data_IF_000844283749
#
_entry.id   IF_000844283749
#
_cell.length_a   1.000
_cell.length_b   1.000
_cell.length_c   1.000
_cell.angle_alpha   90.00
_cell.angle_beta   90.00
_cell.angle_gamma   90.00
#
_symmetry.space_group_name_H-M   'P 1'
#
loop_
_entity.id
_entity.type
_entity.pdbx_description
1 polymer ?
#
# COMPACT_ATOMS: atom_id res chain seq x y z
N UNK A 1 -12.48 1.42 -2.44
CA UNK A 1 -11.92 2.02 -1.70
C UNK A 1 -11.97 3.68 -1.70
N UNK A 2 -11.62 3.91 -3.08
CA UNK A 2 -11.30 5.55 -3.32
C UNK A 2 -12.29 6.47 -2.94
N UNK A 3 -13.89 5.74 -3.27
CA UNK A 3 -14.88 6.69 -3.53
C UNK A 3 -15.03 7.30 -1.86
N UNK A 4 -14.72 6.89 -0.84
CA UNK A 4 -14.80 6.94 0.42
C UNK A 4 -13.78 8.05 0.94
N UNK A 5 -12.53 7.92 0.43
CA UNK A 5 -11.09 9.11 1.01
C UNK A 5 -11.46 9.92 0.21
N UNK A 6 -12.38 9.97 -1.33
CA UNK A 6 -12.20 11.23 -1.95
C UNK A 6 -13.67 12.03 -1.15
N UNK A 7 -14.59 11.48 -0.55
CA UNK A 7 -15.75 11.93 0.11
C UNK A 7 -14.93 12.94 1.38
N UNK A 8 -13.82 12.14 2.09
CA UNK A 8 -13.28 12.81 3.21
C UNK A 8 -12.81 13.72 2.73
N UNK A 9 -12.05 14.09 1.54
CA UNK A 9 -11.07 15.20 1.47
C UNK A 9 -12.08 16.43 1.20
N UNK A 10 -13.30 16.30 0.05
CA UNK A 10 -14.19 17.26 -0.26
C UNK A 10 -14.51 17.73 0.88
N UNK A 11 -15.48 16.91 2.21
CA UNK A 11 -15.93 17.47 3.69
C UNK A 11 -14.99 18.34 4.20
N UNK A 12 -13.80 17.51 4.07
CA UNK A 12 -12.61 18.26 4.68
C UNK A 12 -12.40 19.55 4.62
N UNK A 13 -12.16 19.93 3.34
CA UNK A 13 -12.17 21.25 2.39
C UNK A 13 -13.81 22.35 2.75
N UNK A 14 -14.71 21.69 2.56
CA UNK A 14 -16.03 22.47 2.62
C UNK A 14 -16.33 22.93 3.91
N UNK A 15 -15.64 22.13 4.84
CA UNK A 15 -15.99 22.79 6.72
C UNK A 15 -14.65 23.29 6.68
N UNK A 16 -13.69 23.71 6.38
CA UNK A 16 -12.38 24.58 6.71
C UNK A 16 -11.62 23.49 7.43
N UNK A 17 -11.28 22.50 7.72
CA UNK A 17 -10.69 21.28 8.47
C UNK A 17 -9.48 20.93 8.35
N UNK A 18 -8.72 21.60 6.97
CA UNK A 18 -7.78 21.58 6.37
C UNK A 18 -7.31 22.65 6.58
N UNK A 19 -5.40 23.21 7.59
CA UNK A 19 -4.97 24.00 7.95
C UNK A 19 -4.20 23.71 7.07
N UNK A 20 -3.47 25.03 6.07
CA UNK A 20 -2.77 25.08 5.35
C UNK A 20 -1.33 25.63 5.41
N UNK A 21 -1.35 26.06 7.14
CA UNK A 21 0.30 26.14 7.37
C UNK A 21 0.84 24.76 8.16
N UNK A 22 -0.38 23.81 8.40
CA UNK A 22 0.56 22.23 8.82
C UNK A 22 0.79 21.32 8.49
N UNK A 23 1.68 20.87 8.51
CA UNK A 23 2.59 19.83 7.81
C UNK A 23 2.31 18.62 8.71
N UNK A 24 1.73 17.34 8.46
CA UNK A 24 1.54 15.80 9.15
C UNK A 24 2.29 15.12 8.32
N UNK A 25 3.89 15.00 8.64
CA UNK A 25 4.06 13.93 8.20
C UNK A 25 4.25 12.48 8.50
N UNK A 26 4.19 11.22 7.91
CA UNK A 26 4.29 9.92 8.12
C UNK A 26 4.63 9.55 6.96
N UNK A 27 5.12 7.70 7.50
CA UNK A 27 5.56 6.90 6.85
C UNK A 27 4.79 5.77 6.68
N UNK A 28 4.40 5.13 5.41
CA UNK A 28 3.64 4.19 4.90
C UNK A 28 4.41 3.10 4.75
N UNK A 29 4.53 2.19 5.84
CA UNK A 29 5.65 0.96 5.60
C UNK A 29 4.54 -0.66 5.26
N UNK A 30 4.96 -1.42 5.30
CA UNK A 30 4.34 -2.86 5.48
C UNK A 30 3.27 -2.84 4.42
N UNK A 31 3.89 -2.65 3.02
CA UNK A 31 3.07 -2.80 1.80
C UNK A 31 3.47 -4.10 1.38
N UNK A 32 2.45 -4.78 0.85
CA UNK A 32 2.44 -6.07 -0.08
C UNK A 32 3.48 -6.10 -1.29
N UNK A 33 4.41 -7.38 -0.84
CA UNK A 33 5.62 -7.70 -2.06
C UNK A 33 5.21 -7.58 -3.37
N UNK A 34 3.85 -8.80 -3.14
CA UNK A 34 3.47 -9.04 -4.63
C UNK A 34 1.92 -8.76 -4.41
N UNK A 35 1.38 -8.69 -5.69
CA UNK A 35 0.02 -8.27 -5.80
C UNK A 35 -0.36 -9.52 -7.04
N UNK A 36 -1.67 -10.04 -6.57
CA UNK A 36 -2.17 -10.87 -7.60
C UNK A 36 -2.91 -10.18 -9.12
N UNK A 37 -2.07 -10.68 -10.45
CA UNK A 37 -2.89 -10.29 -11.79
C UNK A 37 -3.80 -11.00 -12.07
N UNK A 38 -4.92 -10.99 -12.27
CA UNK A 38 -6.28 -11.92 -12.20
C UNK A 38 -5.95 -12.20 -13.99
N UNK A 39 -5.25 -11.08 -14.76
CA UNK A 39 -5.23 -11.45 -16.57
C UNK A 39 -4.56 -12.50 -16.62
N UNK A 40 -3.30 -11.95 -16.03
CA UNK A 40 -2.14 -12.87 -16.51
C UNK A 40 -1.76 -14.22 -15.30
N UNK A 41 -3.07 -14.40 -14.52
CA UNK A 41 -3.21 -15.05 -13.50
C UNK A 41 -2.05 -15.59 -12.60
N UNK A 42 -1.25 -14.83 -12.34
CA UNK A 42 -0.15 -14.85 -11.42
C UNK A 42 0.39 -13.74 -10.71
N UNK A 43 1.04 -13.88 -9.66
CA UNK A 43 1.80 -12.87 -9.18
C UNK A 43 2.54 -12.04 -9.91
N UNK A 44 2.52 -10.64 -9.62
CA UNK A 44 3.37 -9.94 -10.26
C UNK A 44 3.93 -8.98 -8.85
N UNK A 45 5.53 -8.07 -9.34
CA UNK A 45 6.00 -7.65 -8.33
C UNK A 45 4.79 -5.78 -8.12
N UNK A 46 4.52 -5.50 -6.40
CA UNK A 46 3.36 -4.75 -6.21
C UNK A 46 4.45 -3.57 -6.33
N UNK A 47 5.71 -3.53 -6.64
CA UNK A 47 6.92 -2.34 -6.26
C UNK A 47 7.88 -2.76 -7.47
N UNK A 48 9.07 -2.59 -7.45
CA UNK A 48 10.23 -2.55 -8.26
C UNK A 48 10.53 -4.00 -8.17
N UNK A 49 10.54 -5.29 -9.15
CA UNK A 49 11.08 -6.40 -9.13
C UNK A 49 12.78 -6.90 -8.13
N UNK A 50 13.10 -5.75 -7.63
CA UNK A 50 14.11 -5.57 -7.26
C UNK A 50 14.32 -5.62 -5.17
N UNK A 51 12.74 -5.14 -5.13
CA UNK A 51 12.54 -4.88 -3.64
C UNK A 51 12.52 -5.73 -2.77
N UNK A 52 13.33 -6.03 -1.42
CA UNK A 52 13.47 -7.16 -0.98
C UNK A 52 11.95 -7.69 -0.40
N UNK A 53 11.71 -9.06 -0.13
CA UNK A 53 10.56 -9.14 1.03
C UNK A 53 11.65 -8.83 2.43
N UNK A 54 10.98 -8.72 3.37
CA UNK A 54 11.11 -8.94 4.92
C UNK A 54 11.56 -9.91 5.36
N UNK A 55 12.57 -9.57 6.06
CA UNK A 55 13.11 -11.17 6.45
C UNK A 55 12.44 -12.14 7.03
N UNK A 56 11.63 -11.77 7.94
CA UNK A 56 10.50 -12.68 8.61
C UNK A 56 9.30 -12.91 7.53
N UNK A 57 9.49 -12.38 6.52
CA UNK A 57 8.19 -12.97 5.41
C UNK A 57 8.90 -13.94 4.78
N UNK A 58 10.64 -14.22 4.22
CA UNK A 58 10.92 -15.03 3.37
C UNK A 58 10.47 -16.52 3.08
N UNK A 59 10.06 -17.24 3.92
CA UNK A 59 9.54 -18.05 4.20
C UNK A 59 7.63 -18.43 3.28
N UNK A 60 7.64 -17.33 3.51
CA UNK A 60 5.79 -16.81 3.08
C UNK A 60 6.17 -16.79 1.26
N UNK A 61 7.37 -17.06 1.26
CA UNK A 61 7.16 -16.76 -0.55
C UNK A 61 6.72 -18.18 -1.01
N UNK A 62 7.07 -19.18 -0.76
CA UNK A 62 7.14 -20.80 -1.59
C UNK A 62 5.40 -20.92 -0.62
N UNK A 63 4.97 -20.86 0.39
CA UNK A 63 3.17 -20.66 1.01
C UNK A 63 2.64 -20.24 1.10
N UNK A 64 2.92 -18.58 0.92
CA UNK A 64 1.63 -17.81 0.76
C UNK A 64 1.84 -16.77 0.71
N UNK A 65 2.50 -16.14 -0.74
CA UNK A 65 3.48 -15.24 -1.12
C UNK A 65 2.74 -13.91 -1.22
N UNK A 66 0.90 -14.02 -1.01
CA UNK A 66 0.06 -12.71 -1.03
C UNK A 66 0.23 -12.10 0.43
N UNK A 67 1.00 -12.81 1.15
CA UNK A 67 1.11 -12.51 2.64
C UNK A 67 2.66 -11.74 2.54
N UNK A 68 3.27 -11.66 2.15
CA UNK A 68 4.38 -11.47 2.47
C UNK A 68 5.06 -9.73 1.78
N UNK A 69 5.62 -9.29 2.79
CA UNK A 69 5.87 -7.65 2.66
C UNK A 69 7.04 -7.25 2.27
N UNK A 70 7.22 -6.28 1.11
CA UNK A 70 8.24 -5.17 0.84
C UNK A 70 9.01 -4.48 2.56
N UNK A 71 10.41 -4.46 2.29
CA UNK A 71 11.14 -3.59 3.35
C UNK A 71 11.38 -2.30 2.36
#
# INVERSE_FOLDING_TARGET
AQSLGALRNKLGKERGLIDPEQYNFLWVTDWPLLEYDEEARRYVAAHHPFTSPKVEDIDLLETAPEQAQAQ
#
